data_IF_219403074645
#
_entry.id   IF_219403074645
#
_cell.length_a   1.000
_cell.length_b   1.000
_cell.length_c   1.000
_cell.angle_alpha   90.00
_cell.angle_beta   90.00
_cell.angle_gamma   90.00
#
_symmetry.space_group_name_H-M   'P 1'
#
loop_
_entity.id
_entity.type
_entity.pdbx_description
1 polymer ?
#
# COMPACT_ATOMS: atom_id res chain seq x y z
N UNK A 1 -25.72 -9.55 0.32
CA UNK A 1 -24.54 -9.28 -0.62
C UNK A 1 -23.84 -8.72 0.15
N UNK A 2 -22.46 -9.40 -0.07
CA UNK A 2 -20.96 -8.78 0.38
C UNK A 2 -20.77 -7.67 -0.36
N UNK A 3 -20.79 -6.35 -0.60
CA UNK A 3 -19.82 -5.24 -1.19
C UNK A 3 -18.58 -5.50 -0.48
N UNK A 4 -17.82 -6.08 -0.65
CA UNK A 4 -16.12 -5.90 -0.46
C UNK A 4 -15.88 -5.64 -1.97
N UNK A 5 -14.65 -4.88 -2.34
CA UNK A 5 -13.80 -4.78 -3.51
C UNK A 5 -14.36 -5.87 -4.37
N UNK A 6 -15.08 -5.74 -5.34
CA UNK A 6 -15.70 -6.69 -6.37
C UNK A 6 -14.14 -7.05 -7.77
N UNK A 7 -13.81 -5.87 -8.22
CA UNK A 7 -12.68 -5.59 -9.14
C UNK A 7 -11.52 -4.94 -8.85
N UNK A 8 -10.56 -5.61 -8.76
CA UNK A 8 -9.19 -4.45 -8.93
C UNK A 8 -8.81 -5.30 -10.12
N UNK A 9 -8.54 -4.62 -11.16
CA UNK A 9 -8.14 -4.46 -12.15
C UNK A 9 -6.18 -4.79 -12.27
N UNK A 10 -5.92 -5.85 -12.88
CA UNK A 10 -4.50 -6.35 -13.14
C UNK A 10 -3.40 -5.45 -13.40
N UNK A 11 -2.63 -5.22 -12.97
CA UNK A 11 -1.70 -4.17 -12.61
C UNK A 11 -2.10 -2.81 -12.35
N UNK A 12 -2.90 -2.78 -11.47
CA UNK A 12 -3.17 -0.93 -10.89
C UNK A 12 -2.19 -1.05 -10.00
N UNK A 13 -1.80 0.45 -9.35
CA UNK A 13 -1.11 0.51 -8.31
C UNK A 13 -2.44 0.14 -7.30
N UNK A 14 -2.41 -0.12 -6.09
CA UNK A 14 -2.73 0.17 -4.81
C UNK A 14 -2.48 0.67 -3.72
N UNK A 15 -2.99 1.28 -2.52
CA UNK A 15 -2.97 1.43 -1.25
C UNK A 15 -4.06 1.83 -0.05
N UNK A 16 -4.17 1.37 0.74
CA UNK A 16 -4.52 1.35 2.24
C UNK A 16 -3.75 2.40 3.17
N UNK A 17 -4.90 3.49 3.72
CA UNK A 17 -4.79 4.22 4.52
C UNK A 17 -6.17 3.98 5.62
N UNK A 18 -5.66 4.24 6.66
CA UNK A 18 -6.48 4.29 7.83
C UNK A 18 -6.83 4.77 9.21
N UNK A 19 -7.80 5.29 9.40
CA UNK A 19 -7.86 5.35 11.35
C UNK A 19 -8.77 4.49 11.76
N UNK A 20 -8.99 4.69 13.14
CA UNK A 20 -9.44 3.80 14.06
C UNK A 20 -10.80 2.85 13.20
N UNK A 21 -11.39 4.27 12.65
CA UNK A 21 -13.17 3.92 12.15
C UNK A 21 -13.07 3.62 10.65
N UNK A 22 -12.13 4.21 10.10
CA UNK A 22 -12.12 4.98 8.94
C UNK A 22 -11.34 3.83 8.38
N UNK A 23 -11.14 3.06 7.07
CA UNK A 23 -10.31 2.46 6.10
C UNK A 23 -10.34 2.85 4.96
N UNK A 24 -9.33 3.48 4.00
CA UNK A 24 -9.40 4.05 2.19
C UNK A 24 -8.53 2.74 1.48
N UNK A 25 -8.84 2.76 0.56
CA UNK A 25 -8.00 1.94 -0.66
C UNK A 25 -8.40 2.42 -1.44
N UNK A 26 -7.45 3.16 -2.44
CA UNK A 26 -6.92 4.00 -3.65
C UNK A 26 -6.35 3.31 -4.89
N UNK A 27 -6.72 3.68 -5.80
CA UNK A 27 -6.46 2.45 -6.81
C UNK A 27 -6.81 3.43 -8.18
N UNK A 28 -5.99 2.88 -9.31
CA UNK A 28 -6.42 3.47 -10.68
C UNK A 28 -7.25 2.94 -11.60
N UNK A 29 -8.73 3.12 -11.81
CA UNK A 29 -8.97 3.26 -13.00
C UNK A 29 -8.16 2.79 -14.27
N UNK A 30 -8.05 1.25 -14.64
CA UNK A 30 -7.83 0.97 -15.95
C UNK A 30 -8.70 0.36 -16.81
N UNK A 31 -9.72 0.55 -16.55
CA UNK A 31 -10.86 -0.09 -17.15
C UNK A 31 -11.30 0.80 -17.96
N UNK A 32 -11.50 0.45 -19.52
CA UNK A 32 -12.00 1.87 -20.25
C UNK A 32 -13.76 1.91 -20.92
N UNK A 33 -14.24 1.66 -19.25
CA UNK A 33 -15.51 1.57 -18.87
C UNK A 33 -16.25 2.94 -18.47
N UNK A 34 -14.93 3.48 -17.70
CA UNK A 34 -15.30 4.55 -17.54
C UNK A 34 -14.30 5.13 -17.03
N UNK A 35 -13.72 6.21 -17.76
CA UNK A 35 -12.10 7.40 -17.33
C UNK A 35 -11.25 6.74 -16.95
N UNK A 36 -10.31 6.51 -18.51
CA UNK A 36 -9.20 6.05 -18.64
C UNK A 36 -8.11 6.87 -17.74
N UNK A 37 -7.61 6.02 -16.67
CA UNK A 37 -6.62 6.14 -15.90
C UNK A 37 -7.08 7.35 -14.78
N UNK A 38 -8.14 7.38 -14.59
CA UNK A 38 -8.27 7.83 -12.87
C UNK A 38 -7.89 7.65 -11.77
N UNK A 39 -8.14 8.28 -10.82
CA UNK A 39 -8.06 7.66 -9.35
C UNK A 39 -9.04 7.68 -8.72
N UNK A 40 -9.09 6.02 -8.23
CA UNK A 40 -10.61 5.73 -7.71
C UNK A 40 -10.23 5.48 -6.11
N UNK A 41 -11.43 5.55 -5.38
CA UNK A 41 -11.32 5.03 -3.78
C UNK A 41 -12.63 4.23 -3.43
N UNK A 42 -12.28 3.37 -2.53
CA UNK A 42 -12.91 2.33 -1.80
C UNK A 42 -13.04 2.82 -0.67
N UNK A 43 -13.77 3.12 0.00
CA UNK A 43 -14.03 3.56 1.64
C UNK A 43 -14.72 2.85 2.13
N UNK A 44 -14.31 2.61 3.55
CA UNK A 44 -14.94 1.42 4.67
C UNK A 44 -14.93 2.21 5.85
N UNK A 45 -15.84 2.24 6.23
CA UNK A 45 -16.39 3.01 7.40
C UNK A 45 -17.28 2.42 8.46
N UNK A 46 -16.91 2.06 9.84
CA UNK A 46 -17.47 1.04 10.62
C UNK A 46 -19.45 0.42 11.00
N UNK A 47 -20.05 2.03 11.08
CA UNK A 47 -21.25 2.19 10.51
C UNK A 47 -22.14 1.90 9.36
N UNK A 48 -21.12 2.03 8.44
CA UNK A 48 -21.51 2.10 6.73
C UNK A 48 -21.08 0.94 5.72
N UNK A 49 -20.19 0.06 6.46
CA UNK A 49 -19.41 -0.74 5.05
C UNK A 49 -18.96 -0.35 4.55
N UNK A 50 -18.78 -0.68 3.33
CA UNK A 50 -17.62 -0.61 2.19
C UNK A 50 -18.63 0.65 1.03
N UNK A 51 -18.08 1.23 0.45
CA UNK A 51 -18.98 2.22 -0.58
C UNK A 51 -17.90 2.91 -1.61
N UNK A 52 -18.35 3.53 -2.60
CA UNK A 52 -17.62 3.99 -3.25
C UNK A 52 -16.76 5.51 -2.82
N UNK A 53 -15.99 5.65 -2.79
CA UNK A 53 -15.56 7.02 -2.08
C UNK A 53 -15.35 8.15 -2.92
N UNK A 54 -16.19 9.29 -2.25
CA UNK A 54 -16.00 11.00 -3.17
C UNK A 54 -14.70 11.08 -3.99
N UNK A 55 -13.60 10.65 -4.00
CA UNK A 55 -12.49 10.63 -4.84
C UNK A 55 -12.87 10.13 -6.30
N UNK A 56 -13.29 9.33 -6.50
CA UNK A 56 -13.71 8.60 -7.90
C UNK A 56 -14.57 9.57 -8.50
N UNK A 57 -15.75 10.41 -8.20
CA UNK A 57 -16.02 11.45 -9.03
C UNK A 57 -15.72 12.67 -9.09
N UNK A 58 -14.43 13.02 -8.96
CA UNK A 58 -13.61 13.86 -8.98
C UNK A 58 -12.43 13.82 -10.50
N UNK A 59 -12.32 12.59 -11.26
CA UNK A 59 -11.77 12.19 -12.43
C UNK A 59 -10.48 13.07 -12.44
N UNK A 60 -9.68 12.62 -11.36
CA UNK A 60 -8.46 13.10 -11.73
C UNK A 60 -7.55 12.36 -12.21
N UNK A 61 -7.39 12.63 -13.56
CA UNK A 61 -6.59 11.72 -14.45
C UNK A 61 -4.91 11.70 -14.49
N UNK A 62 -4.03 10.45 -14.53
CA UNK A 62 -3.31 10.17 -13.74
C UNK A 62 -2.12 9.29 -15.06
N UNK A 63 -1.11 9.36 -14.68
CA UNK A 63 -0.07 8.36 -15.58
C UNK A 63 -0.63 7.02 -15.60
N UNK A 64 -0.87 6.45 -16.65
CA UNK A 64 -1.03 4.57 -17.12
C UNK A 64 0.04 3.68 -16.07
N UNK A 65 1.08 4.67 -15.97
CA UNK A 65 2.24 3.83 -14.94
C UNK A 65 2.32 4.83 -13.31
N UNK A 66 1.56 4.86 -12.89
CA UNK A 66 1.39 5.74 -11.87
C UNK A 66 1.70 4.74 -10.65
N UNK A 67 2.15 5.11 -9.09
CA UNK A 67 2.08 4.63 -7.97
C UNK A 67 1.46 5.24 -7.19
N UNK A 68 0.94 5.08 -6.05
CA UNK A 68 0.41 5.92 -5.45
C UNK A 68 1.11 5.83 -3.90
N UNK A 69 0.75 7.11 -3.21
CA UNK A 69 1.02 7.31 -1.86
C UNK A 69 -0.15 7.75 -1.36
N UNK A 70 -0.49 7.33 -0.02
CA UNK A 70 -1.17 7.96 0.33
C UNK A 70 -1.21 8.08 2.46
N UNK A 71 -2.13 8.82 2.52
CA UNK A 71 -2.01 8.89 4.28
C UNK A 71 -2.84 9.76 4.96
N UNK A 72 -3.18 9.69 6.01
CA UNK A 72 -3.90 10.22 7.29
C UNK A 72 -3.15 11.40 7.64
N UNK A 73 -4.03 13.46 7.49
CA UNK A 73 -2.57 13.94 8.25
C UNK A 73 -2.94 13.47 10.20
N UNK A 74 -1.56 13.52 10.58
CA UNK A 74 -1.37 13.31 11.28
C UNK A 74 -1.49 14.63 12.72
N UNK A 75 -1.90 14.35 13.61
CA UNK A 75 -2.40 15.75 14.58
C UNK A 75 -3.58 16.61 14.07
N UNK A 76 -3.64 15.96 13.62
CA UNK A 76 -5.09 16.90 12.63
C UNK A 76 -6.51 16.19 13.61
N UNK A 77 -7.24 16.93 14.07
CA UNK A 77 -8.70 16.56 14.55
C UNK A 77 -9.71 15.93 13.71
N UNK A 78 -9.65 16.24 12.24
CA UNK A 78 -10.19 16.15 11.53
C UNK A 78 -9.88 15.22 10.66
N UNK A 79 -10.72 14.19 9.61
CA UNK A 79 -9.93 12.97 8.44
C UNK A 79 -9.53 13.48 7.65
N UNK A 80 -8.53 14.25 7.37
CA UNK A 80 -7.90 15.04 6.44
C UNK A 80 -6.74 13.85 5.81
N UNK A 81 -7.21 13.42 4.40
CA UNK A 81 -6.52 12.66 3.73
C UNK A 81 -5.58 13.60 2.51
N UNK A 82 -4.31 12.91 2.30
CA UNK A 82 -3.15 13.40 1.18
C UNK A 82 -2.99 11.90 0.05
N UNK A 83 -3.58 11.83 -1.15
CA UNK A 83 -3.22 11.51 -1.93
C UNK A 83 -2.18 11.62 -2.99
N UNK A 84 -1.11 10.98 -3.22
CA UNK A 84 -0.07 11.01 -4.15
C UNK A 84 0.04 10.30 -5.34
N UNK A 85 -0.13 11.18 -6.48
CA UNK A 85 0.34 10.31 -7.94
C UNK A 85 0.85 11.10 -9.43
N UNK A 86 1.26 9.97 -9.67
CA UNK A 86 2.02 10.79 -11.04
C UNK A 86 0.89 11.12 -11.83
N UNK A 87 1.39 12.11 -12.74
CA UNK A 87 0.67 13.05 -13.71
C UNK A 87 1.35 12.22 -14.61
N UNK A 88 0.72 12.40 -16.46
CA UNK A 88 1.44 11.69 -17.32
C UNK A 88 2.25 12.97 -17.96
N UNK A 89 2.83 13.97 -17.37
CA UNK A 89 3.84 14.66 -17.74
C UNK A 89 5.15 14.21 -16.55
N UNK A 90 5.16 13.05 -15.71
CA UNK A 90 5.60 12.93 -15.00
C UNK A 90 5.84 13.62 -13.42
N UNK A 91 4.85 14.65 -13.42
CA UNK A 91 5.72 15.25 -12.15
C UNK A 91 4.91 14.67 -11.33
N UNK A 92 5.13 14.66 -9.81
CA UNK A 92 3.65 14.10 -9.05
C UNK A 92 2.84 14.98 -8.00
N UNK A 93 2.10 15.02 -7.89
CA UNK A 93 0.46 15.58 -7.96
C UNK A 93 0.11 15.17 -6.52
N UNK A 94 0.11 16.58 -5.96
CA UNK A 94 -0.72 16.03 -4.34
C UNK A 94 -2.39 16.15 -4.35
N UNK A 95 -2.82 15.61 -4.05
CA UNK A 95 -5.23 15.69 -3.91
C UNK A 95 -4.91 15.42 -2.32
N UNK A 96 -6.22 15.93 -2.18
CA UNK A 96 -6.63 15.93 -0.65
C UNK A 96 -8.05 16.06 -0.39
N UNK A 97 -8.57 15.64 0.87
CA UNK A 97 -9.92 15.86 1.18
C UNK A 97 -9.64 17.28 1.94
N UNK A 98 -10.08 18.20 2.01
CA UNK A 98 -10.56 19.00 3.02
C UNK A 98 -11.80 18.80 3.59
N UNK A 99 -11.95 18.78 5.32
CA UNK A 99 -13.14 18.20 5.73
C UNK A 99 -14.01 19.78 5.82
N UNK A 100 -13.68 20.97 5.69
CA UNK A 100 -13.99 22.51 5.34
C UNK A 100 -14.96 22.48 4.43
N UNK A 101 -14.01 21.88 3.34
CA UNK A 101 -15.07 22.50 2.24
C UNK A 101 -15.96 20.97 1.91
N UNK A 102 -15.46 19.85 2.12
CA UNK A 102 -16.13 18.99 2.20
C UNK A 102 -16.32 18.55 0.51
N UNK A 103 -14.75 18.18 0.16
CA UNK A 103 -14.29 17.69 -1.41
C UNK A 103 -12.88 17.48 -1.54
N UNK A 104 -12.20 16.69 -2.82
CA UNK A 104 -11.66 16.66 -3.08
C UNK A 104 -10.77 17.68 -3.47
N UNK A 105 -9.35 18.16 -3.38
CA UNK A 105 -8.79 19.14 -4.09
C UNK A 105 -7.15 18.44 -4.71
N UNK A 106 -6.93 19.63 -5.89
CA UNK A 106 -5.25 19.66 -6.26
C UNK A 106 -4.72 20.35 -4.82
N UNK A 107 -3.73 20.18 -4.73
CA UNK A 107 -2.66 20.87 -3.82
C UNK A 107 -1.56 20.99 -4.55
N UNK A 108 -0.61 20.27 -3.86
CA UNK A 108 1.17 21.05 -4.46
C UNK A 108 1.43 20.07 -5.62
N UNK A 109 1.89 20.59 -6.69
CA UNK A 109 2.34 19.63 -7.30
C UNK A 109 4.32 19.64 -6.71
N UNK A 110 5.06 18.71 -6.73
CA UNK A 110 6.25 18.24 -6.10
C UNK A 110 7.08 18.27 -6.93
N UNK A 111 6.82 18.73 -8.36
CA UNK A 111 7.74 18.47 -9.74
C UNK A 111 7.95 17.21 -10.37
N UNK A 112 8.62 17.18 -11.07
CA UNK A 112 9.30 16.28 -12.30
C UNK A 112 9.56 14.60 -10.85
N UNK A 113 9.73 14.14 -11.78
CA UNK A 113 9.87 12.27 -11.11
C UNK A 113 10.55 11.28 -12.28
N UNK A 114 10.83 10.18 -12.03
CA UNK A 114 10.92 9.55 -12.67
C UNK A 114 9.51 8.65 -13.34
N UNK A 115 9.36 8.54 -14.29
CA UNK A 115 8.11 7.29 -15.16
C UNK A 115 7.52 6.39 -14.59
N UNK A 116 6.80 6.43 -13.39
CA UNK A 116 6.43 5.22 -13.10
C UNK A 116 7.20 5.02 -11.72
N UNK A 117 7.85 6.07 -11.15
CA UNK A 117 8.31 6.09 -9.58
C UNK A 117 7.24 5.44 -8.72
N UNK A 118 7.99 4.54 -7.73
CA UNK A 118 7.30 4.34 -6.45
C UNK A 118 6.64 5.68 -5.38
N UNK A 119 5.75 5.60 -4.83
CA UNK A 119 5.28 6.75 -3.72
C UNK A 119 4.97 5.56 -2.94
N UNK A 120 5.62 6.46 -2.03
CA UNK A 120 5.54 6.27 -0.05
C UNK A 120 5.32 7.35 0.36
N UNK A 121 3.79 7.58 0.84
CA UNK A 121 3.57 8.52 2.02
C UNK A 121 3.34 7.98 3.84
N UNK A 122 4.07 9.08 4.03
CA UNK A 122 4.10 8.65 6.19
C UNK A 122 3.25 10.05 6.14
N UNK A 123 3.08 10.18 7.51
CA UNK A 123 2.55 11.58 8.45
C UNK A 123 3.09 11.43 9.42
N UNK A 124 3.43 13.04 10.16
CA UNK A 124 3.96 12.82 11.78
C UNK A 124 3.51 14.08 12.23
N UNK A 125 3.79 14.15 13.30
CA UNK A 125 3.37 15.54 13.73
C UNK A 125 4.73 16.44 14.12
N UNK A 126 5.85 16.14 14.32
CA UNK A 126 7.34 16.82 14.26
C UNK A 126 6.94 18.23 13.20
N UNK A 127 7.15 19.30 13.68
CA UNK A 127 6.98 20.46 13.23
C UNK A 127 7.98 20.72 12.46
N UNK A 128 8.15 21.26 11.31
CA UNK A 128 9.19 21.84 10.82
C UNK A 128 10.30 21.57 10.20
N UNK A 129 10.27 19.83 9.79
CA UNK A 129 11.53 19.08 9.48
C UNK A 129 10.74 19.09 7.92
N UNK A 130 11.66 19.04 7.16
CA UNK A 130 11.77 18.53 5.92
C UNK A 130 12.90 17.30 5.51
N UNK A 131 12.71 15.86 5.94
CA UNK A 131 13.47 14.73 5.72
C UNK A 131 13.62 14.26 4.73
N UNK A 132 14.66 14.35 4.19
CA UNK A 132 14.83 13.91 2.60
C UNK A 132 15.43 12.32 2.47
N UNK A 133 15.02 11.59 1.52
CA UNK A 133 15.30 10.40 1.53
C UNK A 133 16.01 9.97 -0.03
N UNK A 134 17.37 9.52 0.35
CA UNK A 134 18.08 9.04 -1.49
C UNK A 134 18.62 7.98 -1.13
N UNK A 135 18.58 7.15 -2.26
CA UNK A 135 19.69 5.74 -2.18
C UNK A 135 20.16 5.37 -3.64
N UNK A 136 21.38 6.01 -3.59
CA UNK A 136 22.18 5.85 -4.80
C UNK A 136 22.26 4.48 -6.24
N UNK A 137 21.79 3.46 -5.53
CA UNK A 137 21.85 2.45 -6.20
C UNK A 137 20.15 1.54 -6.53
N UNK A 138 19.01 2.55 -6.04
CA UNK A 138 17.97 1.99 -6.49
C UNK A 138 17.58 1.61 -7.41
N UNK A 139 17.06 0.33 -8.27
CA UNK A 139 16.23 -0.09 -9.20
C UNK A 139 15.17 0.61 -9.91
N UNK A 140 15.53 1.14 -10.20
CA UNK A 140 14.14 1.64 -11.60
C UNK A 140 13.16 1.17 -11.03
N UNK A 141 12.03 2.19 -10.49
CA UNK A 141 10.88 1.52 -10.51
C UNK A 141 10.81 0.64 -9.10
N UNK A 142 11.65 0.85 -8.34
CA UNK A 142 11.38 0.29 -7.18
C UNK A 142 10.64 -0.06 -6.37
N UNK A 143 10.22 -0.86 -5.58
CA UNK A 143 9.59 -0.84 -4.47
C UNK A 143 10.01 0.08 -3.14
N UNK A 144 8.39 1.06 -2.72
CA UNK A 144 9.18 1.58 -1.72
C UNK A 144 7.35 1.71 -1.28
N UNK A 145 7.80 1.59 0.58
CA UNK A 145 7.32 1.88 1.77
C UNK A 145 7.83 2.08 2.79
N UNK A 146 6.77 3.20 3.29
CA UNK A 146 7.52 3.88 4.31
C UNK A 146 6.73 3.92 6.15
N UNK A 147 7.08 3.72 6.70
CA UNK A 147 6.42 3.81 7.83
C UNK A 147 6.60 4.93 9.43
N UNK A 148 6.24 5.55 9.99
CA UNK A 148 6.78 6.32 11.09
C UNK A 148 6.16 5.81 12.39
N UNK A 149 7.43 5.01 13.46
CA UNK A 149 6.45 5.12 14.68
C UNK A 149 6.06 6.36 15.47
N UNK A 150 5.61 6.33 16.51
CA UNK A 150 5.11 7.17 17.90
C UNK A 150 6.44 7.77 18.41
N UNK A 151 7.03 7.50 18.39
CA UNK A 151 8.77 8.04 19.02
C UNK A 151 9.25 8.85 17.56
N UNK A 152 9.09 8.87 16.56
CA UNK A 152 9.58 9.79 15.41
C UNK A 152 10.21 9.07 14.50
N UNK A 153 10.52 7.76 14.58
CA UNK A 153 11.73 6.85 13.70
C UNK A 153 10.90 6.64 12.37
N UNK A 154 11.11 7.39 11.54
CA UNK A 154 10.95 6.89 9.84
C UNK A 154 11.74 5.33 9.46
N UNK A 155 10.97 4.50 9.10
CA UNK A 155 11.61 3.02 8.28
C UNK A 155 11.10 3.08 6.78
N UNK A 156 11.92 3.11 6.04
CA UNK A 156 11.59 3.04 4.58
C UNK A 156 12.18 2.14 4.24
N UNK A 157 11.19 0.92 3.65
CA UNK A 157 11.51 -0.62 2.66
C UNK A 157 11.93 -0.30 1.31
N UNK A 158 12.65 -0.64 0.37
CA UNK A 158 13.17 -0.23 -0.82
C UNK A 158 13.11 -1.83 -1.02
N UNK A 159 13.69 -2.14 -2.35
CA UNK A 159 14.45 -3.22 -3.30
C UNK A 159 15.50 -2.44 -3.62
N UNK A 160 16.79 -3.45 -2.90
CA UNK A 160 18.36 -3.18 -2.85
C UNK A 160 18.56 -4.07 -4.11
N UNK A 161 19.56 -4.24 -3.79
CA UNK A 161 20.79 -5.22 -4.82
C UNK A 161 20.09 -6.56 -4.42
N UNK A 162 20.46 -7.58 -5.65
CA UNK A 162 20.34 -8.85 -5.20
C UNK A 162 18.56 -9.52 -4.79
N UNK A 163 17.83 -8.47 -5.40
CA UNK A 163 16.32 -9.26 -4.59
C UNK A 163 16.08 -8.73 -3.66
N UNK A 164 16.36 -8.01 -3.15
CA UNK A 164 15.89 -7.97 -1.44
C UNK A 164 14.99 -6.60 -1.27
N UNK A 165 14.34 -6.86 -0.46
CA UNK A 165 13.96 -5.39 0.18
C UNK A 165 14.89 -5.32 1.22
N UNK A 166 15.46 -4.09 1.55
CA UNK A 166 16.27 -3.34 2.69
C UNK A 166 15.25 -2.19 3.29
N UNK A 167 16.07 -1.93 4.47
CA UNK A 167 15.48 -0.72 5.18
C UNK A 167 16.63 0.34 5.56
N UNK A 168 15.90 1.12 5.07
CA UNK A 168 16.79 2.32 5.51
C UNK A 168 15.62 3.07 7.05
N UNK A 169 16.63 3.50 8.16
CA UNK A 169 16.09 4.35 9.34
C UNK A 169 16.18 5.58 9.43
N UNK A 170 15.66 6.28 9.78
CA UNK A 170 15.59 7.59 10.06
C UNK A 170 15.46 8.12 11.72
N UNK A 171 16.10 8.32 12.41
CA UNK A 171 15.69 8.75 13.60
C UNK A 171 16.47 10.04 14.24
N UNK A 172 16.00 10.74 15.14
CA UNK A 172 16.60 12.27 15.85
C UNK A 172 17.70 12.69 16.05
N UNK A 173 18.62 10.97 16.30
CA UNK A 173 19.70 10.82 17.11
C UNK A 173 20.53 10.46 16.21
N UNK A 174 20.51 9.88 15.13
CA UNK A 174 21.78 9.25 14.46
C UNK A 174 20.96 9.59 12.58
N UNK A 175 20.44 10.37 12.64
CA UNK A 175 20.01 10.52 11.10
C UNK A 175 19.62 9.04 10.19
N UNK A 176 19.75 9.19 9.01
CA UNK A 176 19.76 8.22 8.32
C UNK A 176 21.03 6.69 7.93
N UNK A 177 20.33 5.83 8.87
CA UNK A 177 20.90 4.40 8.85
C UNK A 177 20.49 3.24 8.07
N UNK A 178 21.21 2.39 8.00
CA UNK A 178 20.82 0.97 7.41
C UNK A 178 19.83 0.21 8.36
N UNK A 179 18.68 -0.50 8.60
CA UNK A 179 17.90 -0.63 9.55
C UNK A 179 18.33 -2.10 9.53
N UNK A 180 17.86 -3.29 10.22
CA UNK A 180 17.96 -4.76 10.71
C UNK A 180 17.35 -5.77 9.42
N UNK A 181 16.08 -5.14 8.98
CA UNK A 181 15.49 -5.63 7.87
C UNK A 181 15.99 -5.89 6.68
N UNK A 182 16.44 -7.23 5.83
CA UNK A 182 16.62 -7.19 4.95
C UNK A 182 16.45 -8.97 5.04
N UNK A 183 15.69 -8.91 3.39
CA UNK A 183 14.92 -10.06 2.97
C UNK A 183 14.93 -10.13 1.66
N UNK A 184 14.83 -11.33 1.21
CA UNK A 184 14.92 -11.69 -0.03
C UNK A 184 13.23 -11.54 -0.67
N UNK A 185 13.03 -10.86 -1.94
CA UNK A 185 12.04 -10.92 -2.80
C UNK A 185 11.85 -11.60 -4.01
N UNK A 186 11.04 -11.60 -4.43
CA UNK A 186 10.78 -12.40 -5.89
C UNK A 186 11.41 -10.73 -6.63
N UNK A 187 11.39 -10.90 -8.28
CA UNK A 187 11.69 -9.72 -9.03
C UNK A 187 10.56 -8.62 -9.31
N UNK A 188 10.75 -7.52 -8.72
CA UNK A 188 9.76 -6.82 -8.74
C UNK A 188 8.61 -6.82 -7.58
N UNK A 189 8.61 -7.10 -6.79
CA UNK A 189 7.80 -7.40 -5.30
C UNK A 189 7.37 -6.29 -4.81
N UNK A 190 6.38 -6.05 -4.48
CA UNK A 190 5.84 -4.78 -4.16
C UNK A 190 5.75 -4.92 -2.21
N UNK A 191 5.96 -3.70 -1.62
CA UNK A 191 6.06 -3.80 -0.37
C UNK A 191 5.43 -2.48 0.32
N UNK A 192 5.10 -3.26 1.55
CA UNK A 192 3.98 -2.23 2.39
C UNK A 192 4.17 -2.60 3.95
N UNK A 193 4.28 -1.46 4.77
CA UNK A 193 4.49 -1.15 6.05
C UNK A 193 3.77 -1.10 7.35
N UNK A 194 3.38 -1.49 8.34
CA UNK A 194 2.54 -0.63 8.89
C UNK A 194 3.49 -0.83 10.67
N UNK A 195 2.71 -0.55 11.35
CA UNK A 195 3.71 -0.40 12.83
C UNK A 195 2.22 0.14 13.71
N UNK A 196 2.67 -0.74 15.15
CA UNK A 196 1.61 0.06 16.25
C UNK A 196 3.38 -0.34 17.52
N UNK A 197 2.24 0.87 18.73
CA UNK A 197 2.85 0.76 20.14
C UNK A 197 4.79 1.57 20.00
N UNK A 198 5.16 1.18 21.46
CA UNK A 198 6.44 2.26 21.35
C UNK A 198 7.06 1.16 22.44
N UNK A 199 8.62 1.61 22.48
CA UNK A 199 9.64 0.42 23.21
C UNK A 199 9.84 -0.34 23.07
N UNK A 200 9.47 -1.25 24.02
CA UNK A 200 9.87 -2.15 23.78
C UNK A 200 8.15 -3.43 23.26
N UNK A 201 7.63 -2.32 23.33
CA UNK A 201 6.16 -2.69 22.40
C UNK A 201 5.69 -2.43 20.90
N UNK A 202 6.89 -1.69 20.62
CA UNK A 202 7.03 -1.34 18.96
C UNK A 202 6.58 -2.57 18.10
N UNK A 203 5.83 -2.58 17.56
CA UNK A 203 5.56 -3.63 16.64
C UNK A 203 5.62 -3.16 15.04
N UNK A 204 6.32 -3.56 14.51
CA UNK A 204 6.27 -3.60 13.25
C UNK A 204 6.11 -4.52 12.35
N UNK A 205 5.28 -4.52 11.02
CA UNK A 205 4.96 -5.79 9.93
C UNK A 205 5.43 -5.22 8.64
N UNK A 206 5.83 -5.98 7.45
CA UNK A 206 6.40 -5.85 6.26
C UNK A 206 5.86 -7.31 5.49
N UNK A 207 5.06 -6.38 4.78
CA UNK A 207 4.62 -7.65 3.99
C UNK A 207 5.18 -7.80 2.49
N UNK A 208 5.61 -8.85 1.51
CA UNK A 208 6.24 -8.62 0.39
C UNK A 208 6.12 -10.35 0.02
N UNK A 209 6.25 -10.33 -1.48
CA UNK A 209 6.16 -12.03 -1.90
C UNK A 209 7.80 -12.17 -1.96
N UNK A 210 7.86 -13.30 -1.41
CA UNK A 210 9.25 -14.24 -1.72
C UNK A 210 9.52 -15.08 -2.49
N UNK A 211 8.12 -15.48 -3.26
CA UNK A 211 8.33 -16.49 -3.77
C UNK A 211 7.11 -18.57 -3.21
N UNK A 212 7.03 -17.60 -2.09
CA UNK A 212 5.97 -18.93 -1.21
C UNK A 212 4.87 -18.82 -1.89
N UNK A 213 4.91 -20.18 -2.91
CA UNK A 213 3.75 -20.97 -2.93
C UNK A 213 3.17 -19.94 -4.65
N UNK A 214 4.50 -20.09 -4.88
CA UNK A 214 4.42 -18.93 -6.29
C UNK A 214 4.47 -17.30 -6.24
N UNK A 215 2.96 -17.20 -5.73
CA UNK A 215 2.29 -15.80 -5.30
C UNK A 215 1.69 -15.21 -4.62
N UNK A 216 2.19 -16.25 -3.45
CA UNK A 216 1.99 -15.78 -1.54
C UNK A 216 2.33 -14.46 -1.40
N UNK A 217 1.39 -13.60 -0.54
CA UNK A 217 2.43 -12.51 0.62
C UNK A 217 2.56 -13.16 1.61
N UNK A 218 4.67 -13.12 1.96
CA UNK A 218 4.72 -13.16 3.02
C UNK A 218 4.46 -12.28 4.33
N UNK A 219 4.00 -11.91 5.32
CA UNK A 219 4.20 -11.49 6.39
C UNK A 219 5.80 -11.36 7.38
N UNK A 220 6.57 -10.44 7.70
CA UNK A 220 7.61 -10.20 8.45
C UNK A 220 7.34 -9.29 9.85
N UNK A 221 7.70 -9.52 10.83
CA UNK A 221 7.53 -9.20 12.23
C UNK A 221 8.99 -8.91 13.25
N UNK A 222 8.95 -7.84 13.39
CA UNK A 222 9.49 -6.96 14.66
C UNK A 222 8.82 -7.15 15.62
N UNK A 223 9.51 -7.96 16.75
CA UNK A 223 8.91 -7.75 17.66
C UNK A 223 10.06 -7.88 18.52
N UNK A 224 10.15 -7.60 19.75
CA UNK A 224 11.69 -8.03 20.67
C UNK A 224 12.86 -7.91 20.12
N UNK A 225 12.97 -6.78 19.69
CA UNK A 225 13.94 -6.40 19.06
C UNK A 225 14.52 -7.17 17.46
N UNK A 226 13.70 -8.20 17.02
CA UNK A 226 15.09 -8.62 16.24
C UNK A 226 13.24 -8.80 14.83
N UNK A 227 13.54 -9.09 14.05
CA UNK A 227 13.62 -9.83 12.68
C UNK A 227 12.63 -11.59 12.66
N UNK A 228 11.32 -11.63 12.79
CA UNK A 228 11.28 -12.98 11.86
C UNK A 228 9.92 -13.05 11.21
N UNK A 229 9.97 -14.24 10.76
CA UNK A 229 8.50 -14.56 10.04
C UNK A 229 7.54 -15.02 10.61
N UNK A 230 6.69 -13.60 10.36
CA UNK A 230 4.54 -14.08 11.40
C UNK A 230 3.99 -15.04 10.12
N UNK A 231 3.71 -15.06 9.26
CA UNK A 231 3.16 -15.65 8.40
C UNK A 231 3.62 -15.95 6.91
N UNK A 232 4.07 -17.43 7.05
CA UNK A 232 4.58 -17.74 5.67
C UNK A 232 4.08 -17.07 4.33
N UNK A 233 2.73 -17.29 4.20
CA UNK A 233 1.42 -16.96 3.13
C UNK A 233 0.36 -16.66 4.27
N UNK A 234 0.36 -15.04 3.84
CA UNK A 234 -1.16 -14.72 4.66
C UNK A 234 -2.19 -15.40 3.13
N UNK A 235 -3.39 -16.01 3.80
CA UNK A 235 -4.21 -16.39 3.23
C UNK A 235 -5.52 -15.50 2.38
N UNK A 236 -4.68 -15.89 1.01
CA UNK A 236 -5.38 -15.91 -0.38
C UNK A 236 -4.88 -16.26 -1.24
N UNK A 237 -5.82 -17.08 -1.41
CA UNK A 237 -5.75 -18.34 -2.33
C UNK A 237 -6.65 -18.80 -3.22
N UNK A 238 -7.55 -17.94 -3.89
CA UNK A 238 -8.20 -18.64 -5.21
C UNK A 238 -7.37 -19.57 -5.70
N UNK A 239 -7.15 -20.78 -5.35
CA UNK A 239 -6.89 -21.84 -5.77
C UNK A 239 -7.68 -22.41 -7.42
N UNK A 240 -6.84 -21.31 -8.42
CA UNK A 240 -7.41 -22.38 -9.83
C UNK A 240 -6.61 -23.20 -9.91
N UNK A 241 -7.38 -24.53 -9.43
CA UNK A 241 -6.40 -26.00 -10.47
C UNK A 241 -7.20 -25.85 -11.76
N UNK A 242 -6.73 -25.99 -12.73
CA UNK A 242 -6.97 -26.02 -14.13
C UNK A 242 -7.91 -27.63 -13.97
N UNK A 243 -9.56 -27.04 -13.77
CA UNK A 243 -10.46 -28.49 -14.49
C UNK A 243 -10.33 -28.28 -16.19
N UNK A 244 -10.16 -29.44 -16.41
CA UNK A 244 -10.41 -30.07 -18.19
C UNK A 244 -11.61 -29.59 -18.37
N UNK A 245 -11.64 -29.20 -19.52
CA UNK A 245 -13.00 -28.26 -19.69
C UNK A 245 -14.45 -29.00 -20.14
N UNK A 246 -15.20 -29.08 -18.96
CA UNK A 246 -16.71 -28.71 -18.98
C UNK A 246 -17.14 -29.39 -17.83
N UNK A 247 -17.17 -28.43 -16.76
CA UNK A 247 -18.40 -28.33 -15.66
C UNK A 247 -18.21 -26.94 -14.79
N UNK A 248 -19.36 -26.25 -14.65
CA UNK A 248 -19.73 -25.56 -13.88
C UNK A 248 -19.70 -25.87 -12.30
N UNK A 249 -18.68 -24.22 -11.78
CA UNK A 249 -18.10 -24.30 -10.48
C UNK A 249 -19.57 -23.49 -10.00
N UNK A 250 -20.22 -23.87 -8.99
CA UNK A 250 -21.00 -23.86 -7.99
C UNK A 250 -20.05 -23.23 -6.18
N UNK A 251 -19.54 -21.94 -5.73
CA UNK A 251 -19.32 -21.92 -4.83
C UNK A 251 -20.14 -21.46 -3.53
N UNK A 252 -20.62 -21.92 -2.46
CA UNK A 252 -21.42 -22.04 -1.52
C UNK A 252 -19.89 -21.84 -0.82
N UNK A 253 -20.23 -20.67 0.60
CA UNK A 253 -19.20 -20.43 1.71
C UNK A 253 -19.29 -21.05 2.26
N UNK A 254 -18.09 -21.27 3.19
CA UNK A 254 -17.43 -21.89 4.46
C UNK A 254 -16.46 -22.87 4.53
N UNK A 255 -15.31 -23.10 4.74
CA UNK A 255 -14.61 -24.50 5.24
C UNK A 255 -13.98 -25.33 4.12
N UNK A 256 -12.88 -24.76 3.42
CA UNK A 256 -12.37 -25.88 2.40
C UNK A 256 -11.65 -27.06 2.58
N UNK A 257 -12.40 -28.06 2.64
CA UNK A 257 -12.26 -29.46 2.27
C UNK A 257 -13.03 -29.83 1.20
N UNK A 258 -12.95 -29.93 -0.15
CA UNK A 258 -13.38 -30.74 -0.87
C UNK A 258 -13.17 -32.05 -1.34
N UNK A 259 -14.42 -32.94 -0.78
CA UNK A 259 -14.71 -34.05 -0.89
C UNK A 259 -15.23 -34.55 -2.02
N UNK A 260 -14.30 -34.93 -3.15
CA UNK A 260 -14.99 -35.41 -4.19
C UNK A 260 -15.76 -37.13 -4.15
N UNK A 261 -16.30 -37.16 -4.67
CA UNK A 261 -17.27 -38.67 -4.43
C UNK A 261 -17.41 -38.58 -5.61
N UNK A 262 -16.92 -40.08 -6.68
CA UNK A 262 -17.07 -40.54 -7.97
C UNK A 262 -18.14 -41.18 -7.56
N UNK A 263 -19.32 -41.29 -8.82
CA UNK A 263 -20.11 -42.61 -9.31
C UNK A 263 -19.66 -42.61 -10.39
#
# INVERSE_FOLDING_TARGET
>A
MTTGANQVVFRTAARAVNDDNHLRVYTQDISGVSNNNTLQEEAHDANTGWYDGSLTGNNFAVAPYTRLGATYLAGTNSQSIRVYAQLSDNSIQEYGWETSANKWHEFNNLGQALPGTAIAATSFTIPNQEIRFSVSNALPRTALAVTVTESGSIHVYYIGSEDRILEQVHDANSGWYAGAFAQSCIPSSQATAINWGTGNGLNLRVYLQEGVDVSGVSEFVWNNGYWSLGAKAIPTCLRLQWAKPSSTIVVEQGIWEVNVSYT
#
